data_IF_242214143314
#
_entry.id   IF_242214143314
#
_cell.length_a   1.000
_cell.length_b   1.000
_cell.length_c   1.000
_cell.angle_alpha   90.00
_cell.angle_beta   90.00
_cell.angle_gamma   90.00
#
_symmetry.space_group_name_H-M   'P 1'
#
loop_
_entity.id
_entity.type
_entity.pdbx_description
1 polymer ?
#
# COMPACT_ATOMS: atom_id res chain seq x y z
N UNK A 1 28.37 29.43 17.84
CA UNK A 1 26.87 29.45 18.80
C UNK A 1 26.74 29.66 19.83
N UNK A 2 25.96 30.71 19.71
CA UNK A 2 25.64 31.06 20.83
C UNK A 2 23.89 30.73 21.73
N UNK A 3 24.61 30.04 22.70
CA UNK A 3 23.18 29.40 23.49
C UNK A 3 21.98 30.57 24.16
N UNK A 4 21.27 31.07 23.03
CA UNK A 4 20.16 31.64 23.57
C UNK A 4 20.09 31.19 24.65
N UNK A 5 19.72 31.87 25.90
CA UNK A 5 19.44 31.76 27.29
C UNK A 5 17.64 31.93 27.30
N UNK A 6 16.98 30.55 26.87
CA UNK A 6 15.58 30.29 27.12
C UNK A 6 15.10 31.03 28.26
N UNK A 7 14.56 32.10 28.17
CA UNK A 7 13.05 32.42 29.51
C UNK A 7 12.98 31.98 29.85
N UNK A 8 13.00 31.16 31.38
CA UNK A 8 12.10 30.19 32.39
C UNK A 8 10.90 31.04 32.88
N UNK A 9 10.21 30.16 32.68
CA UNK A 9 8.61 30.19 33.18
C UNK A 9 7.80 31.28 31.98
N UNK A 10 7.05 30.88 30.91
CA UNK A 10 6.55 31.75 30.27
C UNK A 10 5.20 31.13 31.13
N UNK A 11 3.53 32.24 30.86
CA UNK A 11 2.98 31.90 31.04
C UNK A 11 1.93 31.13 30.34
N UNK A 12 0.72 30.72 30.38
CA UNK A 12 -0.48 30.13 29.43
C UNK A 12 -0.52 31.03 28.35
N UNK A 13 -0.71 32.51 28.11
CA UNK A 13 -1.43 33.74 27.60
C UNK A 13 0.41 33.53 26.70
N UNK A 14 1.93 33.16 27.22
CA UNK A 14 3.10 33.52 26.30
C UNK A 14 3.09 32.23 25.36
N UNK A 15 2.76 31.46 26.04
CA UNK A 15 3.03 29.85 25.08
C UNK A 15 1.88 30.12 23.93
N UNK A 16 0.45 30.65 24.02
CA UNK A 16 -0.66 30.34 23.28
C UNK A 16 -0.16 31.09 22.44
N UNK A 17 0.14 32.57 22.41
CA UNK A 17 0.68 33.94 21.42
C UNK A 17 2.25 33.54 20.65
N UNK A 18 2.72 32.76 21.14
CA UNK A 18 4.19 31.83 20.83
C UNK A 18 3.93 31.01 19.45
N UNK A 19 2.80 30.04 20.33
CA UNK A 19 2.03 29.29 18.70
C UNK A 19 1.31 30.47 18.20
N UNK A 20 -0.09 30.93 18.01
CA UNK A 20 -0.40 31.81 17.19
C UNK A 20 0.99 32.54 15.81
N UNK A 21 1.70 32.81 16.79
CA UNK A 21 2.68 34.07 15.52
C UNK A 21 3.25 33.58 15.17
N UNK A 22 3.61 31.73 15.19
CA UNK A 22 4.37 30.67 14.16
C UNK A 22 3.24 30.34 13.19
N UNK A 23 2.10 30.33 13.63
CA UNK A 23 0.75 29.92 12.66
C UNK A 23 0.02 30.85 11.87
N UNK A 24 0.17 32.08 12.00
CA UNK A 24 0.23 33.41 11.52
C UNK A 24 1.21 33.31 9.55
N UNK A 25 2.32 32.74 9.41
CA UNK A 25 3.34 32.70 8.43
C UNK A 25 2.24 32.94 7.30
N UNK A 26 2.93 33.26 6.05
CA UNK A 26 2.66 33.45 4.90
C UNK A 26 2.87 31.57 4.21
N UNK A 27 4.04 31.26 4.70
CA UNK A 27 4.94 29.97 4.25
C UNK A 27 4.91 28.80 5.41
N UNK A 28 3.88 27.78 4.54
CA UNK A 28 2.82 27.03 5.45
C UNK A 28 4.61 25.51 5.38
N UNK A 29 5.09 25.53 4.92
CA UNK A 29 6.50 24.66 4.70
C UNK A 29 7.12 24.25 5.52
N UNK A 30 7.83 24.83 6.10
CA UNK A 30 8.83 25.27 6.57
C UNK A 30 9.47 26.14 8.03
N UNK A 31 9.54 26.02 8.82
CA UNK A 31 10.10 26.72 9.98
C UNK A 31 11.37 27.15 9.95
N UNK A 32 11.95 28.32 10.06
CA UNK A 32 13.49 29.16 10.19
C UNK A 32 13.92 28.30 10.98
N UNK A 33 15.27 28.39 10.75
CA UNK A 33 16.50 28.01 12.40
C UNK A 33 15.98 28.43 13.56
N UNK A 34 15.64 30.04 13.60
CA UNK A 34 15.45 30.98 14.82
C UNK A 34 14.02 30.22 15.21
N UNK A 35 12.90 30.40 14.46
CA UNK A 35 11.74 29.42 14.88
C UNK A 35 12.06 28.10 15.35
N UNK A 36 12.28 27.24 15.07
CA UNK A 36 12.82 25.73 15.21
C UNK A 36 13.19 26.00 16.89
N UNK A 37 14.05 27.07 17.32
CA UNK A 37 14.12 27.19 18.98
C UNK A 37 12.70 27.26 19.96
N UNK A 38 12.08 28.20 18.90
CA UNK A 38 10.92 29.13 19.54
C UNK A 38 9.99 27.56 19.88
N UNK A 39 10.10 26.91 18.27
CA UNK A 39 8.79 25.41 18.65
C UNK A 39 9.79 24.51 19.88
N UNK A 40 10.83 24.52 19.77
CA UNK A 40 11.59 23.75 21.09
C UNK A 40 11.12 24.17 22.42
N UNK A 41 10.81 25.81 22.60
CA UNK A 41 10.67 26.24 23.90
C UNK A 41 8.96 26.02 24.04
N UNK A 42 8.42 26.27 23.17
CA UNK A 42 6.57 25.66 22.75
C UNK A 42 6.63 24.32 23.55
N UNK A 43 7.43 23.18 22.90
CA UNK A 43 7.13 21.78 23.18
C UNK A 43 7.89 21.94 24.98
N UNK A 44 9.22 22.46 25.42
CA UNK A 44 9.38 22.73 26.40
C UNK A 44 8.44 22.54 27.55
N UNK A 45 7.98 23.89 27.75
CA UNK A 45 6.86 24.57 28.55
C UNK A 45 5.42 23.90 28.59
N UNK A 46 5.12 23.54 26.88
CA UNK A 46 3.86 22.41 27.20
C UNK A 46 4.08 21.14 28.18
N UNK A 47 5.67 20.36 28.05
CA UNK A 47 5.81 19.38 28.72
C UNK A 47 6.45 19.46 29.90
N UNK A 48 6.73 20.10 30.20
CA UNK A 48 7.36 20.46 32.24
C UNK A 48 5.83 20.86 32.66
N UNK A 49 4.73 21.05 32.25
CA UNK A 49 3.62 20.82 33.14
C UNK A 49 3.02 22.39 34.06
N UNK A 50 3.98 23.35 33.96
CA UNK A 50 3.81 24.91 34.62
C UNK A 50 3.01 25.12 33.89
N UNK A 51 2.51 24.91 32.54
CA UNK A 51 1.33 25.66 31.74
C UNK A 51 0.25 24.45 31.65
N UNK A 52 -0.83 24.51 31.07
CA UNK A 52 -2.16 23.80 31.21
C UNK A 52 -2.40 23.85 29.89
N UNK A 53 -1.27 22.85 29.00
CA UNK A 53 -1.34 21.97 27.78
C UNK A 53 -2.10 22.12 27.24
N UNK A 54 -3.14 21.47 27.78
CA UNK A 54 -4.73 21.42 27.20
C UNK A 54 -5.51 22.57 26.84
N UNK A 55 -5.35 23.25 27.84
CA UNK A 55 -6.12 24.89 27.53
C UNK A 55 -5.61 25.29 26.41
N UNK A 56 -3.75 25.17 26.50
CA UNK A 56 -3.49 26.41 25.45
C UNK A 56 -3.88 25.57 24.27
N UNK A 57 -3.55 24.43 23.93
CA UNK A 57 -3.77 23.63 22.54
C UNK A 57 -5.22 23.69 21.92
N UNK A 58 -6.51 23.19 23.45
CA UNK A 58 -7.73 23.59 22.88
C UNK A 58 -8.51 25.28 21.99
N UNK A 59 -7.43 26.05 22.76
CA UNK A 59 -7.59 27.65 22.46
C UNK A 59 -6.94 28.02 21.42
N UNK A 60 -5.83 27.45 21.03
CA UNK A 60 -4.84 27.36 19.38
C UNK A 60 -5.47 27.04 18.58
N UNK A 61 -6.43 25.80 18.72
CA UNK A 61 -7.77 24.75 17.64
C UNK A 61 -7.98 25.93 17.34
N UNK A 62 -8.64 27.13 18.27
CA UNK A 62 -9.71 27.73 17.81
C UNK A 62 -9.78 28.70 17.11
N UNK A 63 -8.26 29.08 16.92
CA UNK A 63 -7.96 30.42 16.15
C UNK A 63 -8.27 30.11 15.22
N UNK A 64 -9.07 31.00 14.12
CA UNK A 64 -9.08 30.85 12.63
C UNK A 64 -8.10 31.79 11.94
N UNK A 65 -8.61 31.37 10.71
CA UNK A 65 -7.76 31.97 9.31
C UNK A 65 -6.15 31.59 9.89
N UNK A 66 -5.43 30.83 10.56
CA UNK A 66 -4.34 30.41 10.73
C UNK A 66 -3.89 29.46 10.02
N UNK A 67 -2.85 28.84 9.21
CA UNK A 67 -2.11 27.83 8.52
C UNK A 67 -0.80 27.57 9.23
N UNK A 68 -0.80 26.65 10.65
CA UNK A 68 0.64 26.61 10.87
C UNK A 68 1.37 25.55 10.18
N UNK A 69 2.94 26.13 10.20
CA UNK A 69 3.79 25.06 9.50
C UNK A 69 3.24 23.51 9.91
N UNK A 70 4.14 22.77 8.63
CA UNK A 70 3.97 21.41 8.55
C UNK A 70 5.07 20.63 9.75
N UNK A 71 5.66 21.23 9.73
CA UNK A 71 7.19 21.04 10.77
C UNK A 71 6.72 21.56 12.35
N UNK A 72 5.42 22.21 12.33
CA UNK A 72 5.28 22.16 14.04
C UNK A 72 4.05 21.72 14.45
N UNK A 73 2.82 21.27 13.20
CA UNK A 73 2.30 19.97 14.04
C UNK A 73 3.01 18.64 14.22
N UNK A 74 4.19 18.75 12.95
CA UNK A 74 4.80 17.44 13.26
C UNK A 74 5.51 17.35 14.83
N UNK A 75 6.82 18.34 15.18
CA UNK A 75 6.84 18.10 16.29
C UNK A 75 5.86 18.28 17.51
N UNK A 76 4.88 18.60 17.41
CA UNK A 76 4.02 18.35 18.59
C UNK A 76 3.54 17.20 18.71
N UNK A 77 3.28 16.23 17.45
CA UNK A 77 2.74 15.13 17.19
C UNK A 77 3.91 14.09 17.60
N UNK A 78 5.33 13.94 17.25
CA UNK A 78 6.33 13.70 17.56
C UNK A 78 6.45 13.57 19.07
N UNK A 79 6.30 14.67 19.90
CA UNK A 79 6.15 14.72 21.36
C UNK A 79 4.85 14.39 22.43
N UNK A 80 4.07 13.86 20.96
CA UNK A 80 2.74 12.99 21.83
C UNK A 80 1.70 14.88 22.50
N UNK A 81 1.53 15.22 22.12
CA UNK A 81 1.37 16.85 22.55
C UNK A 81 -0.09 17.10 21.93
N UNK A 82 -0.24 17.18 20.45
CA UNK A 82 -0.91 17.47 19.88
C UNK A 82 -1.12 16.16 18.75
N UNK A 83 -1.84 15.48 18.15
CA UNK A 83 -2.06 14.62 17.12
C UNK A 83 -2.35 15.24 15.83
N UNK A 84 -1.65 15.23 14.58
CA UNK A 84 -1.63 15.48 13.48
C UNK A 84 -3.24 15.53 12.87
N UNK A 85 -3.65 14.14 12.95
CA UNK A 85 -4.62 14.23 12.90
C UNK A 85 -6.11 14.68 13.67
N UNK A 86 -5.53 15.39 14.81
CA UNK A 86 -6.78 15.83 15.94
C UNK A 86 -6.64 17.47 14.82
N UNK A 87 -5.79 18.02 14.88
CA UNK A 87 -5.40 19.31 14.29
C UNK A 87 -6.09 19.49 12.80
N UNK A 88 -6.34 18.63 11.81
CA UNK A 88 -6.65 18.89 10.46
C UNK A 88 -8.20 18.38 10.90
N UNK A 89 -8.48 17.39 12.17
CA UNK A 89 -10.18 17.40 11.93
C UNK A 89 -11.06 18.35 12.32
N UNK A 90 -10.41 19.30 13.67
CA UNK A 90 -10.81 20.62 13.73
C UNK A 90 -10.75 21.50 12.78
N UNK A 91 -9.50 21.66 11.88
CA UNK A 91 -9.53 22.31 10.78
C UNK A 91 -9.50 22.01 9.72
N UNK A 92 -9.96 21.38 9.00
CA UNK A 92 -10.32 20.73 7.76
C UNK A 92 -9.60 21.50 6.27
N UNK A 93 -9.51 23.03 6.54
CA UNK A 93 -9.15 23.89 5.87
C UNK A 93 -8.08 23.25 5.16
N UNK A 94 -7.05 23.13 6.28
CA UNK A 94 -5.59 23.06 6.22
C UNK A 94 -5.38 21.97 5.14
N UNK A 95 -6.17 21.22 4.93
CA UNK A 95 -6.00 19.83 3.68
C UNK A 95 -5.91 21.00 2.26
N UNK A 96 -6.03 22.31 2.18
CA UNK A 96 -6.07 22.50 0.77
C UNK A 96 -4.22 22.67 1.12
N UNK A 97 -3.81 23.65 2.07
CA UNK A 97 -2.04 23.46 2.15
C UNK A 97 -1.18 22.63 2.20
N UNK A 98 -2.14 21.27 2.79
CA UNK A 98 -1.27 19.83 2.59
C UNK A 98 -1.34 19.67 1.55
N UNK A 99 -1.92 19.56 0.39
CA UNK A 99 -2.19 19.51 -1.02
C UNK A 99 -0.91 20.05 -1.58
N UNK A 100 -1.55 21.43 -1.71
CA UNK A 100 0.08 22.28 -1.86
C UNK A 100 1.22 21.72 -1.63
N UNK A 101 1.52 21.19 -0.38
CA UNK A 101 3.11 21.17 0.60
C UNK A 101 3.55 19.50 -0.39
N UNK A 102 2.46 18.51 -0.82
CA UNK A 102 2.38 17.43 -1.53
C UNK A 102 2.75 17.52 -2.65
N UNK A 103 2.46 18.82 -3.44
CA UNK A 103 2.12 19.05 -4.92
C UNK A 103 3.94 19.74 -4.71
N UNK A 104 4.20 20.36 -3.76
CA UNK A 104 5.44 20.94 -4.03
C UNK A 104 6.77 20.08 -3.84
N UNK A 105 6.51 19.36 -2.81
CA UNK A 105 7.26 17.58 -2.57
C UNK A 105 7.31 17.02 -3.94
N UNK A 106 6.41 16.85 -4.73
CA UNK A 106 6.54 16.12 -5.80
C UNK A 106 7.35 16.46 -6.92
N UNK A 107 7.60 18.00 -7.04
CA UNK A 107 8.16 18.90 -7.97
C UNK A 107 9.71 19.27 -7.71
N UNK A 108 9.94 18.63 -6.12
CA UNK A 108 11.13 19.72 -5.81
C UNK A 108 12.05 18.46 -5.29
N UNK A 109 13.74 18.37 -5.18
CA UNK A 109 14.71 17.56 -5.20
C UNK A 109 15.70 18.17 -4.42
N UNK A 110 15.61 19.24 -3.58
CA UNK A 110 16.63 19.67 -2.99
C UNK A 110 16.74 19.68 -1.90
N UNK A 111 18.16 19.32 -1.05
CA UNK A 111 17.85 19.24 0.52
C UNK A 111 16.79 19.64 1.61
N UNK A 112 16.31 20.58 1.41
CA UNK A 112 15.24 20.87 1.62
C UNK A 112 14.17 20.28 1.79
N UNK A 113 13.46 20.02 0.81
CA UNK A 113 12.33 18.92 0.95
C UNK A 113 12.29 17.62 1.28
N UNK A 114 13.27 17.40 1.66
CA UNK A 114 13.86 15.83 2.22
C UNK A 114 13.37 15.76 3.62
N UNK A 115 13.31 16.36 4.64
CA UNK A 115 12.99 16.88 5.51
C UNK A 115 11.10 16.89 5.35
N UNK A 116 10.53 17.68 4.58
CA UNK A 116 8.80 17.58 4.11
C UNK A 116 8.52 16.63 3.95
N UNK A 117 9.59 15.67 3.23
CA UNK A 117 8.74 14.14 2.09
C UNK A 117 8.74 12.96 3.92
N UNK A 118 9.80 13.45 4.54
CA UNK A 118 10.26 12.51 5.58
C UNK A 118 8.53 12.66 6.47
N UNK A 119 8.14 13.80 6.87
CA UNK A 119 6.94 14.16 7.58
C UNK A 119 5.93 13.93 6.48
N UNK A 120 5.50 14.42 5.36
CA UNK A 120 4.63 14.15 4.69
C UNK A 120 4.35 12.07 4.57
N UNK A 121 5.40 11.72 4.13
CA UNK A 121 5.83 9.83 4.55
C UNK A 121 5.03 9.71 5.69
N UNK A 122 5.03 10.13 7.22
CA UNK A 122 4.78 9.94 7.99
C UNK A 122 3.16 9.98 8.40
N UNK A 123 2.55 11.64 7.54
CA UNK A 123 1.29 12.07 8.01
C UNK A 123 0.64 11.06 6.81
N UNK A 124 0.92 10.58 5.73
CA UNK A 124 -0.09 9.47 4.84
C UNK A 124 0.38 8.37 5.39
N UNK A 125 1.29 7.76 6.25
CA UNK A 125 1.01 6.64 6.96
C UNK A 125 -0.24 7.04 8.24
N UNK A 126 -0.02 7.57 8.50
CA UNK A 126 -1.45 7.74 9.84
C UNK A 126 -2.74 7.97 8.97
N UNK A 127 -2.66 8.50 7.82
CA UNK A 127 -4.18 8.99 7.35
C UNK A 127 -4.50 7.48 6.68
N UNK A 128 -3.35 7.03 6.12
CA UNK A 128 -3.78 5.20 5.81
C UNK A 128 -4.48 4.23 6.36
N UNK A 129 -3.09 4.58 7.55
CA UNK A 129 -4.00 3.71 9.14
C UNK A 129 -5.46 3.83 9.19
N UNK A 130 -6.01 5.28 9.11
CA UNK A 130 -7.42 5.40 10.27
C UNK A 130 -8.36 5.63 8.59
N UNK A 131 -8.01 5.22 7.63
CA UNK A 131 -8.55 5.54 6.43
C UNK A 131 -10.41 4.63 6.55
N UNK A 132 -10.36 3.58 7.00
CA UNK A 132 -11.80 2.73 7.53
C UNK A 132 -12.30 3.66 8.31
N UNK A 133 -12.13 4.52 9.12
CA UNK A 133 -12.72 5.65 10.22
C UNK A 133 -13.67 6.46 9.43
N UNK A 134 -14.88 6.49 9.81
CA UNK A 134 -15.72 7.13 9.15
C UNK A 134 -15.79 8.29 9.62
N UNK A 135 -15.65 8.97 10.64
CA UNK A 135 -14.77 10.42 11.30
C UNK A 135 -13.96 11.06 10.42
N UNK A 136 -13.30 10.11 9.81
CA UNK A 136 -11.62 10.75 9.21
C UNK A 136 -11.94 10.46 7.46
N UNK A 137 -13.16 10.10 6.78
CA UNK A 137 -13.36 9.74 5.76
C UNK A 137 -12.91 11.24 4.37
N UNK A 138 -13.12 12.25 4.87
CA UNK A 138 -12.82 13.58 4.31
C UNK A 138 -11.18 13.76 4.29
N UNK A 139 -10.37 12.75 4.61
CA UNK A 139 -8.96 12.71 4.65
C UNK A 139 -8.21 11.72 3.18
N UNK A 140 -9.14 10.77 3.07
CA UNK A 140 -9.19 10.42 1.44
C UNK A 140 -9.60 10.56 0.89
N UNK A 141 -11.01 11.59 1.13
CA UNK A 141 -11.71 12.34 -0.41
C UNK A 141 -10.71 13.23 -0.57
N UNK A 142 -10.21 14.25 0.17
CA UNK A 142 -9.47 15.26 0.14
C UNK A 142 -8.15 15.14 0.28
N UNK A 143 -7.00 14.32 0.74
CA UNK A 143 -5.56 14.28 0.86
C UNK A 143 -5.69 13.10 -0.46
N UNK A 144 -5.67 11.66 0.06
CA UNK A 144 -5.45 10.75 -0.78
C UNK A 144 -5.96 10.48 -2.35
N UNK A 145 -7.03 11.25 -2.65
CA UNK A 145 -7.15 11.24 -3.54
C UNK A 145 -6.85 12.34 -4.51
N UNK A 146 -6.67 13.52 -3.80
CA UNK A 146 -5.67 14.86 -4.36
C UNK A 146 -4.71 14.57 -4.58
N UNK A 147 -3.82 13.68 -3.91
CA UNK A 147 -2.65 13.53 -4.43
C UNK A 147 -2.10 12.43 -5.45
N UNK A 148 -3.48 11.80 -5.77
CA UNK A 148 -3.38 10.42 -6.57
C UNK A 148 -3.73 11.53 -7.96
N UNK A 149 -4.78 12.36 -8.03
CA UNK A 149 -5.02 13.38 -9.02
C UNK A 149 -3.61 14.08 -9.40
N UNK A 150 -2.36 14.59 -8.80
CA UNK A 150 -1.29 16.00 -9.09
C UNK A 150 -0.27 15.04 -9.33
N UNK A 151 -0.92 13.57 -8.83
CA UNK A 151 0.38 12.23 -9.28
C UNK A 151 0.02 12.14 -11.04
N UNK A 152 -1.49 12.08 -11.49
CA UNK A 152 -1.44 11.68 -12.35
C UNK A 152 -1.15 13.37 -13.42
N UNK A 153 -1.51 14.29 -12.65
CA UNK A 153 -1.25 15.70 -13.72
C UNK A 153 0.06 15.93 -14.07
N UNK A 154 1.05 15.26 -12.92
CA UNK A 154 2.75 15.50 -13.70
C UNK A 154 3.26 14.17 -14.53
N UNK A 155 2.68 13.10 -14.44
CA UNK A 155 2.43 12.44 -15.42
C UNK A 155 1.69 13.06 -16.54
N UNK A 156 0.78 13.74 -16.82
CA UNK A 156 0.40 14.87 -17.93
C UNK A 156 1.00 15.94 -18.77
N UNK A 157 1.72 16.01 -17.93
CA UNK A 157 3.15 17.15 -18.09
C UNK A 157 4.78 16.25 -18.49
N UNK A 158 4.82 15.06 -18.99
CA UNK A 158 5.90 14.70 -18.71
C UNK A 158 6.95 14.93 -17.83
N UNK A 159 6.98 15.73 -16.54
CA UNK A 159 7.67 16.20 -15.29
C UNK A 159 8.27 14.54 -14.93
N UNK A 160 9.61 14.63 -13.92
CA UNK A 160 9.45 13.27 -13.16
C UNK A 160 9.51 13.74 -11.76
N UNK A 161 8.40 12.97 -11.13
CA UNK A 161 8.55 12.73 -9.65
C UNK A 161 9.64 12.77 -8.99
N UNK A 162 9.96 13.85 -8.36
CA UNK A 162 11.16 14.31 -7.76
C UNK A 162 11.18 13.63 -6.35
N UNK A 163 9.93 12.78 -5.75
CA UNK A 163 9.51 12.23 -4.77
C UNK A 163 8.98 11.09 -4.89
N UNK A 164 9.65 9.85 -5.05
CA UNK A 164 9.10 8.37 -4.91
C UNK A 164 8.48 8.14 -3.32
N UNK A 165 6.78 9.00 -3.08
CA UNK A 165 6.25 8.52 -2.23
C UNK A 165 5.99 7.58 -1.75
N UNK A 166 5.47 6.12 -3.09
CA UNK A 166 4.55 4.83 -2.76
C UNK A 166 6.35 4.45 -2.51
N UNK A 167 7.37 4.51 -2.42
CA UNK A 167 8.69 3.82 -2.51
C UNK A 167 8.89 4.47 -1.21
N UNK A 168 8.93 5.15 -0.33
CA UNK A 168 8.88 5.83 1.20
C UNK A 168 7.98 5.12 2.12
N UNK A 169 6.68 5.17 1.40
CA UNK A 169 5.36 4.45 2.55
C UNK A 169 6.11 2.82 2.71
N UNK A 170 6.34 2.10 1.41
CA UNK A 170 6.74 0.90 1.18
C UNK A 170 7.75 0.45 2.43
N UNK A 171 8.48 1.23 2.65
CA UNK A 171 9.63 1.15 3.55
C UNK A 171 9.17 1.17 5.25
N UNK A 172 7.91 1.65 5.72
CA UNK A 172 7.70 2.22 6.59
C UNK A 172 6.75 0.57 7.14
N UNK A 173 7.69 -0.04 8.37
CA UNK A 173 6.82 -1.22 9.19
C UNK A 173 5.38 -0.97 9.53
N UNK A 174 5.19 -0.24 9.85
CA UNK A 174 3.76 0.17 10.85
C UNK A 174 2.90 1.06 10.00
N UNK A 175 2.61 1.03 8.74
CA UNK A 175 1.28 1.13 7.47
C UNK A 175 0.52 -0.73 7.67
N UNK A 176 -0.66 -0.43 8.12
CA UNK A 176 -1.33 -1.25 7.48
C UNK A 176 -1.51 -1.88 6.21
N UNK A 177 -0.97 -2.97 6.17
CA UNK A 177 -1.04 -3.38 4.55
C UNK A 177 -1.83 -3.58 3.67
N UNK A 178 -3.38 -3.99 3.88
CA UNK A 178 -4.50 -3.68 3.50
C UNK A 178 -5.06 -2.42 3.21
N UNK A 179 -4.41 -0.97 4.19
CA UNK A 179 -4.77 -0.05 3.73
C UNK A 179 -3.83 0.30 2.54
N UNK A 180 -2.90 -0.34 2.85
CA UNK A 180 -1.92 -0.14 1.51
C UNK A 180 -2.00 -0.29 0.17
N UNK A 181 -2.51 -1.89 0.57
CA UNK A 181 -2.92 -2.34 -0.50
C UNK A 181 -3.90 -1.54 -1.54
N UNK A 182 -5.05 -1.20 -0.97
CA UNK A 182 -6.09 -0.41 -1.37
C UNK A 182 -5.80 1.02 -1.86
N UNK A 183 -5.14 1.69 -1.40
CA UNK A 183 -4.52 2.69 -1.62
C UNK A 183 -3.77 2.91 -2.96
N UNK A 184 -3.28 1.50 -3.23
CA UNK A 184 -2.21 1.32 -4.41
C UNK A 184 -3.17 1.48 -5.14
N UNK A 185 -4.39 0.63 -5.04
CA UNK A 185 -5.19 -0.07 -6.30
C UNK A 185 -6.10 1.51 -6.81
N UNK A 186 -6.55 2.36 -5.55
CA UNK A 186 -7.22 3.60 -6.17
C UNK A 186 -6.18 4.40 -7.24
N UNK A 187 -5.00 4.04 -6.80
CA UNK A 187 -3.99 4.84 -7.57
C UNK A 187 -4.07 4.56 -9.13
N UNK A 188 -3.98 2.85 -8.96
CA UNK A 188 -4.05 2.11 -10.48
C UNK A 188 -5.26 2.46 -10.85
N UNK A 189 -6.47 2.45 -10.08
CA UNK A 189 -8.03 2.51 -10.81
C UNK A 189 -8.47 4.09 -11.69
N UNK A 190 -7.67 5.33 -10.94
CA UNK A 190 -7.64 6.62 -11.58
C UNK A 190 -6.97 6.63 -12.72
N UNK A 191 -5.27 5.79 -12.74
CA UNK A 191 -4.48 5.98 -13.78
C UNK A 191 -5.54 5.07 -15.15
N UNK A 192 -5.98 4.21 -14.76
CA UNK A 192 -6.59 3.36 -15.89
C UNK A 192 -7.98 3.95 -16.41
N UNK A 193 -8.81 4.63 -15.18
CA UNK A 193 -9.69 5.45 -16.02
C UNK A 193 -9.94 6.47 -16.62
N UNK A 194 -8.83 7.11 -16.96
CA UNK A 194 -8.68 8.46 -17.66
C UNK A 194 -9.54 9.00 -18.73
N UNK A 195 -10.45 9.82 -18.36
CA UNK A 195 -11.34 10.36 -20.00
C UNK A 195 -10.63 11.10 -20.78
N UNK A 196 -9.06 11.73 -20.26
CA UNK A 196 -7.91 12.30 -21.26
C UNK A 196 -6.71 11.09 -22.09
N UNK A 197 -7.74 10.98 -23.00
CA UNK A 197 -7.01 9.98 -23.80
C UNK A 197 -5.93 10.60 -25.17
N UNK A 198 -5.27 11.82 -24.28
CA UNK A 198 -4.09 11.68 -25.40
C UNK A 198 -2.38 11.47 -24.92
N UNK A 199 -2.70 10.33 -23.83
CA UNK A 199 -1.41 9.70 -23.63
C UNK A 199 -0.80 8.74 -24.65
N UNK A 200 0.34 8.58 -24.89
CA UNK A 200 0.36 6.83 -25.63
C UNK A 200 0.95 6.37 -23.87
N UNK A 201 0.05 5.29 -23.53
CA UNK A 201 -0.31 4.26 -22.50
C UNK A 201 0.64 4.00 -22.31
N UNK A 202 1.70 3.52 -23.17
CA UNK A 202 3.43 3.01 -22.78
C UNK A 202 4.20 4.03 -21.77
N UNK A 203 3.83 5.10 -21.84
CA UNK A 203 5.17 6.08 -21.14
C UNK A 203 4.70 6.13 -19.73
N UNK A 204 3.05 6.50 -19.28
CA UNK A 204 2.40 5.85 -17.91
C UNK A 204 2.74 4.40 -17.76
N UNK A 205 2.84 3.76 -18.47
CA UNK A 205 2.92 2.18 -18.04
C UNK A 205 4.41 1.98 -17.35
N UNK A 206 5.60 2.61 -18.34
CA UNK A 206 6.89 2.42 -17.83
C UNK A 206 7.22 3.49 -16.90
N UNK A 207 6.71 4.78 -16.66
CA UNK A 207 6.99 5.28 -15.19
C UNK A 207 5.99 4.68 -13.95
N UNK A 208 5.24 3.96 -14.20
CA UNK A 208 4.68 2.66 -13.06
C UNK A 208 5.50 1.60 -12.74
N UNK A 209 5.90 1.08 -13.84
CA UNK A 209 6.83 -0.25 -13.45
C UNK A 209 8.10 0.38 -13.05
N UNK A 210 8.22 1.62 -12.72
CA UNK A 210 9.54 1.97 -12.05
C UNK A 210 9.17 2.51 -10.61
N UNK A 211 7.77 3.10 -10.25
CA UNK A 211 7.38 3.16 -9.06
C UNK A 211 7.00 1.71 -8.15
N UNK A 212 6.78 0.74 -8.67
CA UNK A 212 6.12 -0.24 -8.01
C UNK A 212 7.04 -1.15 -8.21
N UNK A 213 8.46 -1.27 -8.26
CA UNK A 213 9.42 -2.33 -7.51
C UNK A 213 9.03 -3.03 -6.48
N UNK A 214 8.08 -4.38 -6.48
CA UNK A 214 7.66 -5.43 -5.62
C UNK A 214 8.10 -6.47 -5.78
N UNK A 215 9.14 -7.55 -4.87
CA UNK A 215 8.97 -8.54 -5.25
C UNK A 215 8.11 -9.45 -5.57
N UNK A 216 7.04 -9.15 -4.85
CA UNK A 216 5.72 -10.07 -4.77
C UNK A 216 4.76 -8.95 -4.66
N UNK A 217 3.70 -8.88 -5.57
CA UNK A 217 2.42 -7.80 -5.77
C UNK A 217 1.21 -8.55 -5.32
N UNK A 218 0.83 -7.41 -4.30
CA UNK A 218 -0.49 -7.89 -3.41
C UNK A 218 -1.53 -8.88 -3.85
N UNK A 219 -2.39 -9.30 -3.16
CA UNK A 219 -3.45 -10.27 -3.86
C UNK A 219 -4.84 -9.05 -4.71
N UNK A 220 -4.94 -7.68 -4.09
CA UNK A 220 -5.33 -6.88 -4.15
C UNK A 220 -5.23 -6.22 -5.80
N UNK A 221 -4.33 -5.96 -5.71
CA UNK A 221 -3.11 -5.54 -7.16
C UNK A 221 -3.58 -6.66 -8.19
N UNK A 222 -3.74 -7.72 -7.64
CA UNK A 222 -3.26 -9.13 -8.61
C UNK A 222 -4.96 -8.75 -9.29
N UNK A 223 -5.84 -8.94 -8.46
CA UNK A 223 -7.12 -8.86 -8.52
C UNK A 223 -7.84 -7.68 -9.48
N UNK A 224 -7.53 -6.87 -9.06
CA UNK A 224 -7.34 -5.33 -9.72
C UNK A 224 -6.99 -5.86 -11.42
N UNK A 225 -5.84 -6.27 -11.63
CA UNK A 225 -5.13 -6.68 -12.91
C UNK A 225 -6.29 -7.66 -13.30
N UNK A 226 -7.24 -8.07 -12.60
CA UNK A 226 -8.28 -9.30 -13.61
C UNK A 226 -9.42 -8.71 -13.83
N UNK A 227 -9.59 -7.67 -12.78
CA UNK A 227 -10.68 -6.84 -13.47
C UNK A 227 -11.38 -5.79 -13.73
N UNK A 228 -10.28 -5.08 -13.82
CA UNK A 228 -10.14 -3.87 -15.29
C UNK A 228 -11.51 -3.78 -16.13
N UNK A 229 -12.46 -3.00 -15.66
CA UNK A 229 -13.76 -3.80 -16.71
C UNK A 229 -14.03 -2.72 -17.56
N UNK A 230 -12.93 -1.62 -18.03
CA UNK A 230 -13.47 -0.73 -18.64
C UNK A 230 -11.93 -0.41 -19.36
N UNK A 231 -11.54 -0.79 -20.04
CA UNK A 231 -9.59 -0.35 -20.67
C UNK A 231 -10.31 -0.10 -21.94
N UNK A 232 -10.10 1.20 -22.06
CA UNK A 232 -10.49 2.05 -23.55
C UNK A 232 -9.56 0.94 -24.53
N UNK A 233 -10.27 1.22 -25.96
CA UNK A 233 -9.84 0.08 -26.46
C UNK A 233 -8.70 0.04 -27.28
N UNK A 234 -8.32 1.28 -27.30
CA UNK A 234 -6.73 2.00 -27.77
C UNK A 234 -5.76 1.84 -26.62
N UNK A 235 -5.81 1.37 -25.61
CA UNK A 235 -5.49 0.63 -24.30
C UNK A 235 -5.29 -0.96 -24.12
N UNK A 236 -5.97 -1.80 -24.83
CA UNK A 236 -6.19 -2.96 -24.64
C UNK A 236 -4.67 -4.02 -24.94
N UNK A 237 -3.71 -3.02 -26.22
CA UNK A 237 -2.97 -3.71 -26.37
C UNK A 237 -1.57 -3.75 -25.54
N UNK A 238 -1.50 -2.16 -25.22
CA UNK A 238 -0.67 -2.19 -24.11
C UNK A 238 -1.07 -2.55 -22.79
N UNK A 239 -2.25 -2.67 -22.37
CA UNK A 239 -2.55 -3.37 -20.92
C UNK A 239 -1.67 -5.03 -20.91
N UNK A 240 -2.36 -5.86 -22.16
CA UNK A 240 -1.76 -7.25 -22.68
C UNK A 240 -0.50 -6.92 -22.77
N UNK A 241 0.56 -6.21 -23.28
CA UNK A 241 2.14 -5.90 -23.03
C UNK A 241 2.44 -6.15 -21.13
N UNK A 242 1.72 -5.25 -20.39
CA UNK A 242 2.08 -4.96 -19.05
C UNK A 242 1.60 -6.02 -18.51
N UNK A 243 0.45 -6.88 -18.72
CA UNK A 243 0.62 -7.90 -18.27
C UNK A 243 1.09 -8.88 -18.62
N UNK A 244 2.00 -9.00 -19.58
CA UNK A 244 2.66 -10.19 -20.38
C UNK A 244 4.25 -9.53 -19.59
N UNK A 245 4.54 -8.38 -19.00
CA UNK A 245 5.51 -7.33 -18.50
C UNK A 245 5.47 -8.16 -16.91
N UNK A 246 4.57 -8.06 -16.13
CA UNK A 246 4.23 -8.65 -15.08
C UNK A 246 3.91 -9.85 -14.90
N UNK A 247 3.58 -10.86 -15.41
CA UNK A 247 3.59 -12.50 -16.26
C UNK A 247 5.05 -12.75 -16.21
N UNK A 248 5.69 -11.80 -16.80
CA UNK A 248 7.20 -12.29 -17.65
C UNK A 248 7.88 -12.08 -15.79
N UNK A 249 8.05 -10.88 -15.45
CA UNK A 249 8.52 -10.26 -13.80
C UNK A 249 8.63 -12.02 -12.68
N UNK A 250 6.96 -12.08 -12.56
CA UNK A 250 6.42 -12.99 -11.74
C UNK A 250 6.85 -14.61 -12.01
N UNK A 251 7.30 -14.86 -13.69
CA UNK A 251 8.10 -16.14 -13.70
C UNK A 251 9.53 -16.09 -13.52
N UNK A 252 10.27 -14.97 -13.39
CA UNK A 252 11.30 -14.52 -13.45
C UNK A 252 11.57 -14.95 -12.05
N UNK A 253 10.56 -14.80 -10.71
CA UNK A 253 10.41 -14.90 -9.79
C UNK A 253 10.02 -16.03 -9.13
N UNK A 254 9.83 -17.12 -10.34
CA UNK A 254 9.37 -18.66 -9.95
C UNK A 254 7.85 -18.58 -9.32
N UNK A 255 7.08 -17.30 -9.33
CA UNK A 255 5.48 -17.44 -8.79
C UNK A 255 4.56 -17.86 -10.47
N UNK A 256 3.51 -18.59 -9.66
CA UNK A 256 2.60 -19.19 -10.95
C UNK A 256 1.79 -18.09 -10.93
N UNK A 257 0.92 -17.52 -11.72
CA UNK A 257 -0.23 -16.84 -12.16
C UNK A 257 -1.57 -17.53 -11.89
N UNK A 258 -1.48 -17.91 -11.48
CA UNK A 258 -3.21 -19.13 -11.16
C UNK A 258 -2.99 -19.20 -9.00
N UNK A 259 -3.33 -18.14 -8.74
CA UNK A 259 -3.74 -17.84 -7.00
C UNK A 259 -4.92 -18.18 -6.36
N UNK A 260 -5.75 -18.73 -6.99
CA UNK A 260 -6.84 -18.94 -6.32
C UNK A 260 -6.48 -20.79 -6.16
N UNK A 261 -6.47 -21.61 -4.86
CA UNK A 261 -6.55 -23.15 -5.13
C UNK A 261 -7.93 -23.94 -5.68
N UNK A 262 -7.70 -25.05 -6.38
CA UNK A 262 -8.62 -25.40 -6.88
C UNK A 262 -10.17 -25.56 -6.37
N UNK A 263 -9.91 -25.38 -5.12
CA UNK A 263 -11.09 -25.59 -4.21
C UNK A 263 -11.65 -23.91 -4.09
N UNK A 264 -10.91 -22.68 -4.67
CA UNK A 264 -11.17 -21.30 -3.64
C UNK A 264 -11.19 -20.99 -3.06
N UNK A 265 -10.43 -21.23 -2.61
CA UNK A 265 -9.24 -21.25 -0.90
C UNK A 265 -8.51 -20.28 -0.83
N UNK A 266 -8.28 -19.04 -0.12
CA UNK A 266 -7.05 -18.37 0.22
C UNK A 266 -5.91 -18.88 1.01
N UNK A 267 -5.08 -18.73 0.60
CA UNK A 267 -3.98 -19.13 1.69
C UNK A 267 -3.06 -17.84 1.93
N UNK A 268 -1.90 -17.79 2.57
CA UNK A 268 -0.96 -16.65 2.65
C UNK A 268 0.38 -17.33 2.55
N UNK A 269 0.61 -18.85 2.50
CA UNK A 269 1.88 -19.14 1.95
C UNK A 269 1.43 -20.02 0.98
N UNK A 270 2.29 -19.94 -0.22
CA UNK A 270 2.11 -20.56 -1.47
C UNK A 270 2.13 -22.43 -1.13
N UNK A 271 3.25 -22.87 -0.30
CA UNK A 271 3.48 -24.17 0.23
C UNK A 271 1.84 -25.10 0.85
N UNK A 272 1.69 -24.31 1.86
CA UNK A 272 0.49 -24.41 2.99
C UNK A 272 -0.90 -24.64 2.17
N UNK A 273 -1.39 -23.53 1.42
CA UNK A 273 -2.51 -23.84 -0.08
C UNK A 273 -2.64 -24.88 -0.70
N UNK A 274 -0.97 -25.36 -1.33
CA UNK A 274 -0.81 -26.15 -2.46
C UNK A 274 -1.07 -27.99 -1.39
N UNK A 275 -0.63 -27.88 0.21
CA UNK A 275 -1.28 -29.16 0.38
C UNK A 275 -2.26 -28.98 1.10
N UNK A 276 -2.70 -28.02 1.46
CA UNK A 276 -4.72 -27.87 2.03
C UNK A 276 -5.04 -28.38 0.82
N UNK A 277 -5.60 -27.66 -0.58
CA UNK A 277 -5.51 -27.96 -1.99
C UNK A 277 -5.49 -30.21 -2.18
N UNK A 278 -4.45 -30.68 -1.54
CA UNK A 278 -4.09 -31.82 -1.50
C UNK A 278 -4.98 -32.16 -0.74
N UNK A 279 -5.31 -31.97 0.47
CA UNK A 279 -6.15 -32.68 1.64
C UNK A 279 -7.47 -32.62 1.39
N UNK A 280 -7.83 -31.29 0.81
CA UNK A 280 -9.80 -31.08 0.75
C UNK A 280 -9.80 -32.20 -0.31
N UNK A 281 -8.72 -32.26 -1.55
CA UNK A 281 -9.34 -33.22 -2.73
C UNK A 281 -9.24 -34.97 -2.33
N UNK A 282 -8.17 -35.39 -1.34
CA UNK A 282 -8.40 -36.36 -0.79
C UNK A 282 -9.39 -36.49 0.31
N UNK A 283 -9.78 -35.52 0.95
CA UNK A 283 -10.84 -35.38 1.82
C UNK A 283 -12.41 -36.43 1.08
N UNK A 284 -12.66 -35.15 -0.17
CA UNK A 284 -13.92 -35.00 -0.60
C UNK A 284 -13.73 -36.61 -1.90
N UNK A 285 -12.64 -36.93 -1.94
CA UNK A 285 -12.71 -38.13 -2.78
C UNK A 285 -12.96 -39.36 -1.84
N UNK A 286 -12.45 -39.46 -0.45
CA UNK A 286 -12.35 -40.76 0.19
C UNK A 286 -13.92 -40.54 0.79
N UNK A 287 -14.86 -39.27 0.94
CA UNK A 287 -16.41 -39.28 1.31
C UNK A 287 -17.21 -39.83 0.11
N UNK A 288 -16.75 -39.36 -1.07
CA UNK A 288 -17.52 -39.65 -2.19
C UNK A 288 -17.08 -40.59 -3.23
N UNK A 289 -15.90 -41.08 -3.58
CA UNK A 289 -15.47 -42.44 -3.89
C UNK A 289 -15.06 -41.93 -5.48
N UNK A 290 -15.55 -40.52 -6.28
CA UNK A 290 -15.71 -39.95 -7.23
C UNK A 290 -14.06 -38.51 -7.25
N UNK A 291 -13.79 -38.62 -8.32
CA UNK A 291 -13.04 -37.06 -8.45
C UNK A 291 -13.24 -36.25 -8.02
N UNK A 292 -13.06 -35.22 -7.41
CA UNK A 292 -13.80 -33.58 -7.50
C UNK A 292 -13.84 -32.94 -8.87
N UNK A 293 -15.46 -32.26 -8.41
CA UNK A 293 -15.34 -31.83 -9.76
C UNK A 293 -14.45 -30.87 -10.26
N UNK A 294 -14.07 -29.81 -8.89
CA UNK A 294 -13.23 -28.39 -9.76
C UNK A 294 -12.13 -29.16 -9.80
N UNK A 295 -11.57 -30.29 -9.71
CA UNK A 295 -10.28 -30.83 -9.94
C UNK A 295 -10.35 -30.91 -11.31
N UNK A 296 -11.30 -31.87 -11.71
CA UNK A 296 -11.37 -31.72 -13.51
C UNK A 296 -11.72 -30.69 -14.06
N UNK A 297 -12.16 -29.53 -13.64
CA UNK A 297 -12.71 -28.41 -14.28
C UNK A 297 -11.51 -27.60 -14.23
N UNK A 298 -10.17 -27.93 -13.12
CA UNK A 298 -8.94 -27.53 -12.98
C UNK A 298 -7.64 -28.05 -14.32
N UNK A 299 -8.19 -29.34 -14.40
CA UNK A 299 -7.18 -29.90 -15.54
C UNK A 299 -7.68 -30.14 -16.94
N UNK A 300 -8.41 -28.92 -17.10
CA UNK A 300 -8.80 -28.30 -18.47
C UNK A 300 -8.95 -27.66 -18.61
N UNK A 301 -9.30 -26.20 -17.78
CA UNK A 301 -9.72 -25.06 -17.72
C UNK A 301 -7.96 -24.09 -17.36
N UNK A 302 -7.16 -24.55 -16.13
CA UNK A 302 -6.27 -24.40 -15.62
C UNK A 302 -4.76 -25.16 -15.18
N UNK A 303 -4.87 -25.95 -16.72
CA UNK A 303 -3.88 -26.92 -17.23
C UNK A 303 -1.89 -26.29 -16.40
N UNK A 304 -1.89 -25.26 -16.19
CA UNK A 304 -0.78 -25.03 -15.87
C UNK A 304 -0.61 -24.91 -14.18
N UNK A 305 -1.70 -24.46 -13.69
CA UNK A 305 -1.58 -25.15 -11.96
C UNK A 305 -1.62 -25.86 -12.02
N UNK A 306 -2.68 -27.06 -12.46
CA UNK A 306 -2.79 -28.60 -12.19
C UNK A 306 -1.63 -29.09 -12.13
N UNK A 307 -0.95 -28.99 -13.42
CA UNK A 307 0.29 -29.73 -13.83
C UNK A 307 1.48 -29.36 -13.12
N UNK A 308 1.73 -28.07 -13.17
CA UNK A 308 2.96 -27.58 -12.06
C UNK A 308 2.85 -27.38 -10.62
N UNK A 309 1.67 -26.91 -10.09
CA UNK A 309 1.70 -27.27 -8.62
C UNK A 309 0.90 -28.39 -8.11
N UNK A 310 -0.40 -27.89 -8.65
CA UNK A 310 -1.35 -29.70 -7.59
C UNK A 310 -0.76 -30.73 -8.08
N UNK A 311 -0.51 -31.62 -9.26
CA UNK A 311 0.46 -32.56 -9.16
C UNK A 311 1.77 -33.06 -8.97
N UNK A 312 2.38 -31.66 -8.81
CA UNK A 312 4.08 -31.37 -8.49
C UNK A 312 3.72 -31.85 -6.89
N UNK A 313 2.57 -31.25 -5.58
CA UNK A 313 2.48 -31.40 -4.63
C UNK A 313 2.22 -32.71 -4.41
N UNK A 314 0.74 -33.19 -5.17
CA UNK A 314 0.20 -34.31 -5.13
C UNK A 314 1.23 -35.61 -4.92
N UNK A 315 1.90 -35.74 -6.39
CA UNK A 315 3.36 -36.62 -6.58
C UNK A 315 4.23 -36.54 -5.31
N UNK A 316 4.35 -35.38 -4.38
CA UNK A 316 5.68 -35.38 -3.93
C UNK A 316 5.65 -36.39 -2.48
N UNK A 317 4.92 -37.47 -2.73
CA UNK A 317 4.87 -38.21 -1.45
C UNK A 317 4.62 -39.66 -1.57
N UNK A 318 6.06 -40.77 -1.62
CA UNK A 318 5.69 -42.21 -1.92
C UNK A 318 4.65 -42.84 -2.03
N UNK A 319 3.78 -43.85 -2.61
CA UNK A 319 3.10 -44.48 -2.30
C UNK A 319 2.90 -45.32 -0.96
N UNK A 320 3.78 -45.59 -0.35
CA UNK A 320 4.00 -46.29 1.25
C UNK A 320 4.07 -45.47 1.97
N UNK A 321 3.97 -44.44 1.91
CA UNK A 321 3.72 -42.74 2.98
C UNK A 321 2.52 -42.69 2.74
N UNK A 322 1.32 -42.50 2.24
CA UNK A 322 -0.36 -42.22 2.19
C UNK A 322 -0.98 -42.92 1.34
N UNK A 323 -1.64 -43.93 1.80
CA UNK A 323 -2.39 -44.51 1.23
C UNK A 323 -3.46 -43.86 0.60
N UNK A 324 -4.55 -43.36 1.51
CA UNK A 324 -5.24 -42.06 1.12
C UNK A 324 -5.21 -41.35 -0.15
N UNK A 325 -3.86 -41.01 -0.45
CA UNK A 325 -3.43 -39.80 -1.46
C UNK A 325 -3.08 -40.70 -3.22
N UNK A 326 -2.43 -41.98 -2.40
CA UNK A 326 -2.21 -42.76 -3.25
C UNK A 326 -3.47 -43.48 -4.50
N UNK A 327 -4.58 -43.91 -3.57
CA UNK A 327 -5.42 -44.21 -4.31
C UNK A 327 -6.41 -42.97 -5.07
N UNK A 328 -6.18 -41.57 -4.67
CA UNK A 328 -6.41 -40.18 -5.31
C UNK A 328 -5.90 -40.61 -6.99
N UNK A 329 -4.24 -40.75 -6.67
CA UNK A 329 -3.16 -40.90 -7.78
C UNK A 329 -3.84 -41.70 -8.70
N UNK A 330 -4.26 -43.18 -8.40
CA UNK A 330 -4.43 -44.13 -9.45
C UNK A 330 -5.65 -43.89 -10.21
N UNK A 331 -6.96 -43.28 -9.16
CA UNK A 331 -8.04 -42.81 -9.92
C UNK A 331 -7.56 -41.97 -11.24
N UNK A 332 -6.89 -40.40 -10.53
CA UNK A 332 -7.04 -39.56 -11.54
C UNK A 332 -6.07 -40.36 -12.93
N UNK A 333 -4.93 -41.15 -12.59
CA UNK A 333 -4.17 -41.61 -13.50
C UNK A 333 -4.94 -42.77 -14.49
N UNK A 334 -6.33 -43.33 -13.75
CA UNK A 334 -7.39 -43.78 -14.71
C UNK A 334 -8.32 -43.30 -15.75
N UNK A 335 -8.31 -41.87 -15.01
CA UNK A 335 -9.27 -40.90 -15.84
C UNK A 335 -8.41 -40.34 -16.65
N UNK A 336 -6.98 -40.41 -16.88
CA UNK A 336 -6.09 -39.58 -18.01
C UNK A 336 -5.93 -38.35 -17.21
N UNK A 337 -5.96 -38.19 -16.20
CA UNK A 337 -5.72 -36.83 -15.77
C UNK A 337 -4.24 -36.68 -15.10
N UNK A 338 -3.61 -37.73 -15.53
CA UNK A 338 -1.94 -37.97 -14.70
C UNK A 338 -1.33 -38.67 -16.10
N UNK A 339 -0.55 -38.03 -16.68
CA UNK A 339 0.25 -38.57 -17.70
C UNK A 339 0.87 -39.99 -17.18
N UNK A 340 0.96 -40.75 -18.13
CA UNK A 340 1.81 -42.47 -17.67
C UNK A 340 3.31 -41.87 -17.71
N UNK A 341 3.81 -40.88 -17.61
CA UNK A 341 5.32 -40.83 -18.12
C UNK A 341 5.57 -39.99 -16.60
N UNK A 342 4.18 -39.36 -15.57
CA UNK A 342 4.50 -38.64 -14.33
C UNK A 342 4.01 -39.76 -13.27
N UNK A 343 3.16 -40.76 -13.80
CA UNK A 343 2.79 -41.91 -13.30
C UNK A 343 3.63 -42.82 -12.67
N UNK A 344 4.61 -42.92 -13.86
CA UNK A 344 5.59 -44.02 -13.39
C UNK A 344 6.82 -43.85 -12.91
N UNK A 345 6.98 -42.27 -12.91
CA UNK A 345 8.06 -41.32 -12.16
C UNK A 345 7.64 -41.57 -10.62
N UNK A 346 6.28 -41.44 -10.37
CA UNK A 346 5.84 -41.39 -8.94
C UNK A 346 5.85 -42.93 -8.32
N UNK A 347 5.49 -43.94 -9.07
CA UNK A 347 5.15 -45.36 -8.71
C UNK A 347 6.93 -45.59 -8.50
N UNK A 348 8.15 -45.17 -9.33
CA UNK A 348 9.28 -44.98 -8.86
C UNK A 348 10.17 -45.01 -7.42
N UNK A 349 9.58 -43.35 -7.07
CA UNK A 349 9.86 -43.16 -5.94
C UNK A 349 9.72 -44.06 -4.85
N UNK A 350 8.64 -45.27 -4.48
CA UNK A 350 8.27 -46.08 -3.99
C UNK A 350 8.72 -47.72 -4.12
N UNK A 351 9.79 -47.68 -4.78
CA UNK A 351 11.31 -48.47 -5.06
C UNK A 351 12.40 -48.25 -4.11
#
# INVERSE_FOLDING_TARGET
MSSIKLPLNLSNKDVLNMLIKISERDDPLLIVAEEKEIVLMIIHELKRGYVDSFFILDEWLKVEDITPPLHLLWALDVENLLKFTTYIYFNKEYCTALNEIVSSALQNDDDYHEEIKKILTYAFRVILNIRHCTYFQFFEENILSSTIAKVLEYFESNSELKWQYIQSLKILKSINSDSLNTFLLDHMSALLSGENSSYEFSFILNNHAKLWIYEKLSPDVKTFLSEVPTIPASCRKHFSEYIALCKTRLSDLNETTDYIGIFNDYYEKDEEGQEADVCRAISIFQENQEIPKPLLEASVFRKQYYEKVFLKRLLSVPESSDAKRAELINKLHSAGKISKTLYNRWVSLSK
#
